data_IF_620958841470
#
_entry.id   IF_620958841470
#
_cell.length_a   1.000
_cell.length_b   1.000
_cell.length_c   1.000
_cell.angle_alpha   90.00
_cell.angle_beta   90.00
_cell.angle_gamma   90.00
#
_symmetry.space_group_name_H-M   'P 1'
#
loop_
_entity.id
_entity.type
_entity.pdbx_description
1 polymer ?
#
# COMPACT_ATOMS: atom_id res chain seq x y z
N UNK A 1 -23.44 -3.85 -13.60
CA UNK A 1 -22.25 -3.26 -12.62
C UNK A 1 -21.09 -3.75 -12.84
N UNK A 2 -20.11 -3.05 -12.80
CA UNK A 2 -18.85 -4.31 -12.52
C UNK A 2 -18.12 -3.72 -11.45
N UNK A 3 -18.10 -5.15 -10.90
CA UNK A 3 -17.64 -5.06 -9.63
C UNK A 3 -16.38 -4.80 -9.37
N UNK A 4 -16.35 -3.82 -7.89
CA UNK A 4 -14.72 -3.37 -7.52
C UNK A 4 -14.21 -4.00 -6.79
N UNK A 5 -12.90 -4.27 -8.09
CA UNK A 5 -11.53 -5.52 -7.43
C UNK A 5 -10.92 -4.79 -6.77
N UNK A 6 -10.15 -5.62 -5.69
CA UNK A 6 -9.24 -5.59 -4.53
C UNK A 6 -7.97 -6.55 -5.53
N UNK A 7 -7.02 -5.97 -6.01
CA UNK A 7 -6.00 -6.91 -6.66
C UNK A 7 -4.60 -7.06 -6.01
N UNK A 8 -4.69 -8.53 -4.72
CA UNK A 8 -3.37 -8.26 -4.70
C UNK A 8 -2.34 -9.05 -5.63
N UNK A 9 -1.32 -8.49 -6.07
CA UNK A 9 0.01 -8.62 -6.64
C UNK A 9 0.61 -10.00 -6.23
N UNK A 10 1.50 -10.68 -6.73
CA UNK A 10 1.91 -12.30 -6.45
C UNK A 10 2.80 -11.85 -4.58
N UNK A 11 3.84 -10.00 -4.86
CA UNK A 11 4.22 -10.18 -3.60
C UNK A 11 3.36 -10.13 -2.22
N UNK A 12 2.33 -9.28 -2.35
CA UNK A 12 1.36 -8.53 -0.90
C UNK A 12 0.27 -9.89 -1.41
N UNK A 13 0.18 -10.98 -1.99
CA UNK A 13 -0.49 -12.42 -1.48
C UNK A 13 0.53 -12.93 -0.76
N UNK A 14 1.74 -13.04 -1.05
CA UNK A 14 2.87 -13.59 -0.46
C UNK A 14 3.14 -12.98 0.90
N UNK A 15 3.14 -11.77 1.02
CA UNK A 15 2.97 -11.29 2.26
C UNK A 15 1.91 -11.29 3.41
N UNK A 16 0.64 -11.42 3.03
CA UNK A 16 -0.76 -11.65 3.09
C UNK A 16 -0.81 -13.28 3.74
N UNK A 17 -0.04 -14.14 2.73
CA UNK A 17 -0.08 -15.28 3.07
C UNK A 17 0.75 -15.63 4.62
N UNK A 18 1.63 -15.39 4.75
CA UNK A 18 3.10 -15.40 5.78
C UNK A 18 2.18 -14.98 7.16
N UNK A 19 1.26 -14.53 7.16
CA UNK A 19 0.15 -13.51 8.34
C UNK A 19 -0.45 -14.60 9.07
N UNK A 20 -0.58 -14.72 10.38
CA UNK A 20 -1.17 -15.72 11.30
C UNK A 20 -2.72 -15.51 10.76
N UNK A 21 -3.22 -16.51 10.59
CA UNK A 21 -4.74 -16.43 9.91
C UNK A 21 -5.85 -15.57 10.64
N UNK A 22 -5.88 -15.34 11.93
CA UNK A 22 -6.81 -14.20 12.43
C UNK A 22 -6.53 -12.76 11.58
N UNK A 23 -5.20 -12.79 11.84
CA UNK A 23 -4.55 -11.33 11.25
C UNK A 23 -5.08 -11.36 9.74
N UNK A 24 -4.87 -12.75 8.89
CA UNK A 24 -5.79 -12.13 7.49
C UNK A 24 -6.68 -11.90 7.14
N UNK A 25 -8.05 -12.88 8.51
CA UNK A 25 -9.23 -12.45 8.41
C UNK A 25 -9.69 -11.09 8.83
N UNK A 26 -8.67 -10.34 9.57
CA UNK A 26 -8.69 -9.16 10.17
C UNK A 26 -8.59 -8.02 9.00
N UNK A 27 -7.29 -8.25 8.02
CA UNK A 27 -7.27 -7.20 7.07
C UNK A 27 -7.99 -7.30 6.48
N UNK A 28 -8.51 -8.45 5.86
CA UNK A 28 -9.78 -9.09 4.80
C UNK A 28 -10.83 -8.49 5.61
N UNK A 29 -11.51 -8.15 6.31
CA UNK A 29 -12.70 -7.96 6.99
C UNK A 29 -12.46 -6.28 6.98
N UNK A 30 -11.04 -5.19 7.14
CA UNK A 30 -11.19 -4.03 6.80
C UNK A 30 -11.24 -3.21 5.68
N UNK A 31 -10.64 -4.46 4.47
CA UNK A 31 -10.92 -4.35 2.78
C UNK A 31 -12.34 -4.52 2.52
N UNK A 32 -13.19 -4.63 3.13
CA UNK A 32 -14.99 -4.83 2.84
C UNK A 32 -15.49 -3.48 2.64
N UNK A 33 -15.26 -2.33 3.35
CA UNK A 33 -15.41 -1.08 3.51
C UNK A 33 -14.34 -0.20 2.39
N UNK A 34 -13.52 -0.93 2.16
CA UNK A 34 -12.22 -0.04 0.96
C UNK A 34 -12.81 0.49 -0.11
N UNK A 35 -13.39 -0.27 -0.33
CA UNK A 35 -14.27 -0.53 -2.03
C UNK A 35 -14.87 1.31 -2.27
N UNK A 36 -15.63 1.37 -0.76
CA UNK A 36 -16.66 2.66 -0.60
C UNK A 36 -15.71 3.93 -0.71
N UNK A 37 -15.34 3.47 0.61
CA UNK A 37 -13.39 4.26 1.26
C UNK A 37 -12.63 5.16 0.00
N UNK A 38 -12.60 4.43 -1.29
CA UNK A 38 -11.98 4.75 -2.73
C UNK A 38 -12.72 5.37 -3.34
N UNK A 39 -13.66 4.91 -3.69
CA UNK A 39 -14.50 5.30 -4.56
C UNK A 39 -15.32 7.07 -4.17
N UNK A 40 -15.09 7.16 -2.85
CA UNK A 40 -15.72 8.49 -2.65
C UNK A 40 -14.90 9.87 -2.74
N UNK A 41 -13.89 9.72 -4.24
CA UNK A 41 -13.17 10.72 -4.24
C UNK A 41 -12.46 11.03 -2.97
N UNK A 42 -12.79 10.82 -1.84
CA UNK A 42 -12.21 11.45 -0.70
C UNK A 42 -11.27 10.62 -0.23
N UNK A 43 -10.09 10.50 -1.14
CA UNK A 43 -8.45 9.73 -0.97
C UNK A 43 -7.78 10.28 -0.36
N UNK A 44 -7.72 11.90 0.80
CA UNK A 44 -7.11 12.53 1.19
C UNK A 44 -6.80 11.82 2.82
N UNK A 45 -8.02 11.16 2.96
CA UNK A 45 -7.98 10.46 4.41
C UNK A 45 -6.67 9.28 4.33
N UNK A 46 -6.21 8.81 3.17
CA UNK A 46 -4.64 7.74 2.75
C UNK A 46 -3.95 8.86 2.87
N UNK A 47 -2.44 8.30 3.44
CA UNK A 47 -1.14 8.88 3.02
C UNK A 47 -1.00 9.08 1.39
N UNK A 48 -0.04 9.72 1.08
CA UNK A 48 0.07 9.82 -0.64
C UNK A 48 1.43 9.71 -0.70
N UNK A 49 2.33 9.00 -1.69
CA UNK A 49 3.30 8.58 -2.36
C UNK A 49 3.42 8.91 -3.93
N UNK A 50 4.68 9.79 -3.86
CA UNK A 50 4.65 10.23 -5.21
C UNK A 50 6.13 9.96 -5.65
N UNK A 51 6.67 9.61 -6.59
CA UNK A 51 7.88 9.90 -6.93
C UNK A 51 7.82 8.97 -8.83
N UNK A 52 8.66 9.72 -9.74
CA UNK A 52 8.58 10.04 -11.07
C UNK A 52 7.32 9.76 -11.73
N UNK A 53 6.29 10.41 -11.52
CA UNK A 53 5.21 9.82 -11.65
C UNK A 53 4.28 8.85 -11.47
N UNK A 54 4.82 8.36 -10.74
CA UNK A 54 3.90 6.65 -9.89
C UNK A 54 3.45 7.35 -8.63
N UNK A 55 2.13 7.15 -8.49
CA UNK A 55 1.69 7.59 -7.25
C UNK A 55 0.91 6.18 -6.75
N UNK A 56 1.50 6.29 -5.24
CA UNK A 56 1.29 5.16 -3.95
C UNK A 56 0.29 5.64 -3.02
N UNK A 57 -0.72 5.46 -2.81
CA UNK A 57 -1.79 5.47 -1.38
C UNK A 57 -1.01 5.00 -0.42
N UNK A 58 -1.20 5.07 1.03
CA UNK A 58 -1.02 4.69 2.34
C UNK A 58 -2.53 4.07 2.89
N UNK A 59 -2.69 3.25 3.25
CA UNK A 59 -3.79 3.06 3.94
C UNK A 59 -3.11 2.58 5.67
N UNK A 60 -3.34 3.10 7.02
CA UNK A 60 -2.89 2.50 8.17
C UNK A 60 -3.75 1.87 8.47
N UNK A 61 -3.19 0.60 8.64
CA UNK A 61 -4.33 -0.79 9.21
C UNK A 61 -3.88 -1.19 10.78
N UNK A 62 -4.07 -0.63 11.81
CA UNK A 62 -3.40 -1.01 13.08
C UNK A 62 -1.96 -0.94 12.78
N UNK A 63 -1.16 -2.13 12.94
CA UNK A 63 0.09 -2.27 13.09
C UNK A 63 0.69 -2.67 11.38
N UNK A 64 -0.20 -2.43 10.60
CA UNK A 64 0.39 -2.55 9.34
C UNK A 64 -0.05 -1.10 8.55
N UNK A 65 0.26 -1.11 7.06
CA UNK A 65 0.72 -0.47 5.86
C UNK A 65 0.20 -0.73 5.08
N UNK A 66 -0.69 -0.60 4.48
CA UNK A 66 -0.85 -1.33 2.75
C UNK A 66 -0.66 0.01 1.76
N UNK A 67 0.24 -0.33 0.90
CA UNK A 67 0.17 0.21 0.27
C UNK A 67 -0.07 0.12 -1.58
N UNK A 68 -0.95 0.76 -2.01
CA UNK A 68 -2.01 0.05 -3.11
C UNK A 68 -1.79 1.17 -4.21
N UNK A 69 -2.00 0.89 -5.01
CA UNK A 69 -2.49 2.03 -6.35
C UNK A 69 -4.13 2.11 -6.90
N UNK A 70 -4.81 3.02 -7.93
CA UNK A 70 -6.12 2.70 -8.46
C UNK A 70 -5.84 2.37 -9.52
N UNK A 71 -6.52 1.28 -9.94
CA UNK A 71 -6.35 0.63 -11.51
C UNK A 71 -7.62 1.08 -12.09
N UNK A 72 -8.46 0.53 -13.15
CA UNK A 72 -9.37 0.86 -14.13
C UNK A 72 -11.13 -0.14 -12.82
N UNK A 73 -10.49 -0.97 -12.62
CA UNK A 73 -11.39 -2.06 -12.11
C UNK A 73 -11.39 -1.74 -10.74
N UNK A 74 -10.70 -0.87 -10.03
CA UNK A 74 -10.84 -0.98 -8.24
C UNK A 74 -9.54 -0.34 -8.19
N UNK A 75 -8.83 -1.01 -7.05
CA UNK A 75 -6.96 -1.25 -6.82
C UNK A 75 -6.21 -2.40 -6.84
N UNK A 76 -4.71 -1.58 -6.94
CA UNK A 76 -3.98 -3.26 -6.97
C UNK A 76 -2.73 -3.05 -5.33
N UNK A 77 -2.94 -3.60 -4.39
CA UNK A 77 -2.09 -3.84 -3.25
C UNK A 77 -0.83 -4.13 -3.98
N UNK A 78 0.29 -3.52 -3.71
CA UNK A 78 1.69 -3.58 -3.75
C UNK A 78 2.38 -4.32 -2.26
N UNK A 79 2.49 -3.87 -1.15
CA UNK A 79 2.67 -3.81 -0.16
C UNK A 79 1.77 -4.17 1.34
N UNK A 80 2.16 -5.22 1.99
CA UNK A 80 1.66 -5.17 3.29
C UNK A 80 2.54 -4.84 4.21
N UNK A 81 2.71 -3.72 4.56
CA UNK A 81 4.40 -3.81 5.78
C UNK A 81 3.67 -3.40 6.87
N UNK A 82 4.50 -3.83 7.91
CA UNK A 82 4.66 -4.01 9.58
C UNK A 82 5.26 -2.48 9.82
N UNK A 83 4.44 -2.07 11.06
CA UNK A 83 5.21 -0.40 11.66
C UNK A 83 6.72 -0.49 12.13
N UNK A 84 7.39 -2.11 12.02
CA UNK A 84 8.75 -1.87 12.08
C UNK A 84 9.48 -2.06 11.01
N UNK A 85 8.80 -2.74 9.94
CA UNK A 85 9.66 -3.08 8.51
C UNK A 85 9.42 -1.37 8.04
N UNK A 86 8.40 -0.22 8.79
CA UNK A 86 8.43 1.10 8.11
C UNK A 86 9.37 1.80 8.77
N UNK A 87 9.55 1.68 10.43
CA UNK A 87 10.98 2.27 11.45
C UNK A 87 11.92 2.15 10.61
N UNK A 88 12.47 1.23 9.95
CA UNK A 88 13.30 1.02 9.40
C UNK A 88 13.68 2.03 8.27
N UNK A 89 12.73 2.39 7.95
CA UNK A 89 13.24 3.34 6.49
C UNK A 89 13.16 4.33 7.12
N UNK A 90 12.72 4.95 8.58
CA UNK A 90 12.01 6.68 8.69
C UNK A 90 13.26 7.18 9.68
N UNK A 91 13.96 6.22 9.97
CA UNK A 91 14.72 5.98 11.19
C UNK A 91 16.48 7.27 10.78
N UNK A 92 16.54 6.67 9.79
CA UNK A 92 17.41 7.89 8.67
C UNK A 92 17.29 9.52 8.79
N UNK A 93 16.01 9.52 8.79
CA UNK A 93 15.29 11.11 8.43
C UNK A 93 15.00 11.95 10.04
N UNK A 94 16.49 12.42 10.36
CA UNK A 94 16.61 13.36 10.98
C UNK A 94 16.10 14.88 10.84
N UNK A 95 14.32 14.90 10.26
CA UNK A 95 14.26 16.03 9.88
C UNK A 95 12.60 15.97 10.15
N UNK A 96 11.89 17.23 10.89
CA UNK A 96 10.60 17.66 10.63
C UNK A 96 9.85 17.34 9.43
N UNK A 97 10.35 16.18 9.06
CA UNK A 97 9.42 16.06 7.62
C UNK A 97 7.98 14.99 7.50
N UNK A 98 7.21 15.14 7.07
CA UNK A 98 6.09 14.49 7.44
C UNK A 98 6.49 12.72 7.19
N UNK A 99 5.59 11.94 7.44
CA UNK A 99 6.03 10.40 7.42
C UNK A 99 6.20 10.09 5.99
N UNK A 100 5.19 10.51 4.95
CA UNK A 100 4.87 10.51 3.79
C UNK A 100 5.97 10.86 2.95
N UNK A 101 6.45 12.29 2.89
CA UNK A 101 7.97 12.89 2.68
C UNK A 101 9.04 11.91 2.55
N UNK A 102 8.89 11.62 4.05
CA UNK A 102 10.26 10.91 4.21
C UNK A 102 10.70 9.41 3.85
N UNK A 103 9.49 8.94 3.32
CA UNK A 103 9.13 7.69 2.13
C UNK A 103 9.40 7.55 0.93
N UNK A 104 8.66 9.43 0.60
CA UNK A 104 8.63 9.26 -0.99
C UNK A 104 10.34 9.72 -1.20
N UNK A 105 11.24 10.48 -0.59
CA UNK A 105 12.38 10.53 -0.61
C UNK A 105 13.40 9.40 -0.54
N UNK A 106 13.05 8.28 0.25
CA UNK A 106 13.76 7.08 0.33
C UNK A 106 14.07 6.19 -1.02
N UNK A 107 15.31 6.38 -1.72
CA UNK A 107 15.34 4.87 -2.97
C UNK A 107 15.01 3.72 -2.47
N UNK A 108 15.49 3.47 -1.11
CA UNK A 108 15.34 2.36 -0.89
C UNK A 108 14.32 1.27 -0.44
N UNK A 109 13.30 2.39 -0.23
CA UNK A 109 11.41 2.28 0.31
C UNK A 109 11.56 1.98 -0.78
N UNK A 110 11.62 2.88 -2.47
CA UNK A 110 10.56 2.58 -3.57
C UNK A 110 11.40 0.80 -4.74
N UNK A 111 12.66 1.00 -4.39
CA UNK A 111 13.04 -0.44 -4.54
C UNK A 111 12.49 -1.63 -3.97
N UNK A 112 12.06 -1.37 -2.52
CA UNK A 112 11.07 -2.45 -1.89
C UNK A 112 9.85 -2.36 -2.75
N UNK A 113 9.12 -0.74 -2.82
CA UNK A 113 7.51 -0.90 -4.00
C UNK A 113 8.18 -1.91 -4.95
N UNK A 114 9.17 -1.87 -5.54
CA UNK A 114 9.42 -2.19 -6.96
C UNK A 114 10.00 -3.66 -7.33
N UNK A 115 10.56 -4.42 -6.08
CA UNK A 115 11.03 -5.06 -6.23
C UNK A 115 10.20 -6.42 -6.31
N UNK A 116 9.58 -6.82 -6.99
CA UNK A 116 8.68 -7.77 -7.27
C UNK A 116 7.83 -7.80 -8.27
N UNK A 117 7.34 -8.64 -9.23
CA UNK A 117 6.90 -9.23 -10.24
C UNK A 117 6.32 -7.80 -11.06
N UNK A 118 6.87 -7.12 -11.90
CA UNK A 118 6.12 -6.17 -12.43
C UNK A 118 4.96 -6.70 -12.86
N UNK A 119 3.56 -6.66 -11.90
CA UNK A 119 2.70 -6.80 -12.95
C UNK A 119 2.70 -6.16 -14.42
N UNK A 120 2.75 -6.82 -15.60
CA UNK A 120 2.94 -6.61 -16.38
C UNK A 120 1.60 -5.33 -16.83
N UNK A 121 2.11 -4.36 -16.87
CA UNK A 121 1.18 -3.23 -17.38
C UNK A 121 0.52 -3.41 -18.99
N UNK A 122 -0.68 -4.02 -19.42
CA UNK A 122 -1.25 -4.22 -20.87
C UNK A 122 -1.01 -2.71 -21.39
N UNK A 123 0.11 -2.93 -22.40
CA UNK A 123 0.43 -1.79 -23.62
C UNK A 123 -0.47 -2.14 -24.52
#
# INVERSE_FOLDING_TARGET
>A
MTPFQIIFNPISAKELSKMPKELQLDILGHFRGFPQDVRSKDLDRFGKLERKGKQLYRYRLGDYRVYFERSELGIIIHRILSKNTLKDFLFRSSLPTGEDQALQDNPKFWELMESGPKAKASS
#
